data_IF_160438246335
#
_entry.id   IF_160438246335
#
_cell.length_a   1.000
_cell.length_b   1.000
_cell.length_c   1.000
_cell.angle_alpha   90.00
_cell.angle_beta   90.00
_cell.angle_gamma   90.00
#
_symmetry.space_group_name_H-M   'P 1'
#
loop_
_entity.id
_entity.type
_entity.pdbx_description
1 polymer ?
#
# COMPACT_ATOMS: atom_id res chain seq x y z
N UNK A 1 38.83 -0.67 -10.05
CA UNK A 1 38.36 -2.15 -9.58
C UNK A 1 38.72 -3.14 -9.68
N UNK A 2 38.81 -3.77 -8.61
CA UNK A 2 39.86 -5.27 -8.31
C UNK A 2 39.30 -6.40 -9.03
N UNK A 3 40.06 -7.33 -9.28
CA UNK A 3 39.34 -9.17 -9.78
C UNK A 3 38.50 -9.38 -9.12
N UNK A 4 38.32 -8.84 -8.12
CA UNK A 4 37.40 -9.29 -6.54
C UNK A 4 36.00 -8.71 -6.80
N UNK A 5 35.70 -7.67 -7.69
CA UNK A 5 34.59 -7.18 -7.80
C UNK A 5 33.81 -7.74 -8.95
N UNK A 6 34.49 -8.55 -9.49
CA UNK A 6 33.89 -9.12 -11.40
C UNK A 6 33.44 -10.53 -10.39
N UNK A 7 32.99 -10.88 -9.65
CA UNK A 7 32.68 -12.55 -9.42
C UNK A 7 30.97 -12.02 -8.42
N UNK A 8 30.78 -10.96 -8.02
CA UNK A 8 29.77 -10.24 -7.38
C UNK A 8 28.50 -11.11 -8.29
N UNK A 9 27.09 -11.94 -8.04
CA UNK A 9 26.23 -11.86 -8.52
C UNK A 9 25.36 -10.78 -8.75
N UNK A 10 24.94 -10.50 -10.45
CA UNK A 10 23.59 -9.49 -9.88
C UNK A 10 22.89 -9.26 -8.74
N UNK A 11 21.93 -8.41 -8.30
CA UNK A 11 21.55 -8.33 -7.41
C UNK A 11 20.21 -8.67 -7.77
N UNK A 12 19.98 -8.23 -9.29
CA UNK A 12 18.86 -8.43 -10.35
C UNK A 12 19.11 -9.11 -11.97
N UNK A 13 18.61 -9.70 -12.04
CA UNK A 13 18.03 -10.03 -13.49
C UNK A 13 17.97 -9.64 -14.08
N UNK A 14 17.11 -8.02 -13.55
CA UNK A 14 16.31 -7.68 -15.01
C UNK A 14 17.56 -6.01 -15.38
N UNK A 15 17.10 -5.82 -16.50
CA UNK A 15 17.68 -4.48 -17.07
C UNK A 15 17.41 -3.26 -16.33
N UNK A 16 18.46 -2.61 -16.09
CA UNK A 16 18.86 -1.77 -15.31
C UNK A 16 17.70 -0.47 -16.48
N UNK A 17 16.53 -0.14 -15.63
CA UNK A 17 15.75 1.25 -16.14
C UNK A 17 14.55 1.01 -17.05
N UNK A 18 14.96 -0.67 -16.96
CA UNK A 18 13.71 -1.08 -18.12
C UNK A 18 11.99 -1.29 -17.46
N UNK A 19 11.00 -1.10 -18.26
CA UNK A 19 9.41 -1.32 -17.84
C UNK A 19 9.90 -2.74 -18.87
N UNK A 20 9.34 -3.31 -18.35
CA UNK A 20 8.98 -4.85 -19.28
C UNK A 20 7.45 -5.65 -18.51
N UNK A 21 6.65 -5.59 -19.28
CA UNK A 21 5.53 -6.12 -19.38
C UNK A 21 5.79 -7.88 -19.30
N UNK A 22 5.28 -8.39 -18.38
CA UNK A 22 5.46 -9.33 -17.93
C UNK A 22 6.94 -10.13 -17.65
N UNK A 23 7.83 -8.99 -17.03
CA UNK A 23 8.81 -9.26 -16.71
C UNK A 23 9.73 -10.15 -17.87
N UNK A 24 10.54 -11.39 -17.61
CA UNK A 24 11.18 -11.90 -18.50
C UNK A 24 10.53 -12.85 -19.36
N UNK A 25 9.29 -12.78 -19.61
CA UNK A 25 8.48 -13.54 -19.98
C UNK A 25 8.83 -15.29 -19.82
N UNK A 26 9.58 -15.48 -18.53
CA UNK A 26 9.52 -16.90 -17.91
C UNK A 26 8.47 -17.50 -17.04
N UNK A 27 7.11 -17.03 -17.04
CA UNK A 27 6.51 -17.68 -16.66
C UNK A 27 5.89 -19.09 -16.92
N UNK A 28 5.43 -20.14 -16.25
CA UNK A 28 5.05 -21.29 -17.03
C UNK A 28 4.06 -20.83 -17.50
N UNK A 29 3.38 -21.32 -18.71
CA UNK A 29 2.15 -21.14 -19.28
C UNK A 29 0.66 -21.84 -18.23
N UNK A 30 -0.31 -21.13 -18.03
CA UNK A 30 -1.43 -21.27 -17.50
C UNK A 30 -2.48 -22.09 -18.18
N UNK A 31 -2.49 -23.24 -18.00
CA UNK A 31 -3.66 -24.04 -19.50
C UNK A 31 -5.09 -23.35 -18.88
N UNK A 32 -6.32 -23.94 -19.86
CA UNK A 32 -7.44 -24.16 -19.21
C UNK A 32 -8.15 -24.52 -18.40
N UNK A 33 -7.07 -25.39 -18.20
CA UNK A 33 -7.49 -26.36 -16.70
C UNK A 33 -7.01 -26.94 -15.96
N UNK A 34 -5.76 -25.86 -15.46
CA UNK A 34 -5.37 -25.47 -14.39
C UNK A 34 -5.79 -25.62 -13.26
N UNK A 35 -5.32 -26.14 -11.91
CA UNK A 35 -5.99 -26.38 -10.86
C UNK A 35 -6.43 -25.08 -9.84
N UNK A 36 -5.82 -23.87 -10.53
CA UNK A 36 -5.75 -22.60 -10.08
C UNK A 36 -6.78 -21.44 -11.12
N UNK A 37 -7.21 -22.00 -11.87
CA UNK A 37 -8.04 -21.27 -12.55
C UNK A 37 -9.13 -20.77 -11.65
N UNK A 38 -9.35 -19.54 -11.58
CA UNK A 38 -10.17 -19.04 -10.87
C UNK A 38 -9.96 -18.46 -9.39
N UNK A 39 -8.88 -18.39 -8.94
CA UNK A 39 -8.49 -18.12 -7.72
C UNK A 39 -8.23 -16.46 -7.80
N UNK A 40 -8.86 -15.74 -6.86
CA UNK A 40 -8.90 -15.05 -6.42
C UNK A 40 -8.45 -13.73 -5.46
N UNK A 41 -7.83 -12.86 -4.94
CA UNK A 41 -7.39 -12.12 -4.16
C UNK A 41 -8.37 -11.26 -4.21
N UNK A 42 -9.00 -11.95 -2.41
CA UNK A 42 -10.53 -11.64 -2.31
C UNK A 42 -10.57 -10.04 -1.58
N UNK A 43 -9.30 -9.99 -0.19
CA UNK A 43 -9.16 -8.68 0.79
C UNK A 43 -7.79 -9.21 1.49
N UNK A 44 -7.77 -8.28 1.62
CA UNK A 44 -6.40 -7.71 2.53
C UNK A 44 -7.00 -7.25 4.16
N UNK A 45 -5.88 -7.43 5.02
CA UNK A 45 -6.16 -7.67 6.70
C UNK A 45 -5.37 -6.86 7.06
N UNK A 46 -5.61 -6.08 7.88
CA UNK A 46 -5.16 -5.17 8.52
C UNK A 46 -5.53 -4.98 9.74
N UNK A 47 -4.31 -4.71 11.40
CA UNK A 47 -5.12 -4.60 11.99
C UNK A 47 -4.86 -2.86 12.74
N UNK A 48 -6.14 -2.59 13.12
CA UNK A 48 -6.46 -1.10 13.38
C UNK A 48 -6.39 -1.12 15.03
N UNK A 49 -5.69 0.07 15.47
CA UNK A 49 -5.97 0.47 16.88
C UNK A 49 -7.69 1.22 17.60
N UNK A 50 -7.66 1.99 16.79
CA UNK A 50 -8.68 2.68 16.85
C UNK A 50 -9.81 2.87 16.08
N UNK A 51 -11.15 2.29 16.02
CA UNK A 51 -12.18 2.12 14.43
C UNK A 51 -12.39 3.37 14.48
N UNK A 52 -12.79 4.07 15.22
CA UNK A 52 -13.45 5.42 15.25
C UNK A 52 -12.34 6.17 14.03
N UNK A 53 -11.36 6.15 14.44
CA UNK A 53 -10.34 7.17 13.70
C UNK A 53 -10.11 6.51 12.01
N UNK A 54 -10.17 4.94 11.93
CA UNK A 54 -10.21 4.16 10.77
C UNK A 54 -11.30 4.46 9.96
N UNK A 55 -12.18 4.40 10.37
CA UNK A 55 -13.87 4.42 9.68
C UNK A 55 -13.71 6.24 9.20
N UNK A 56 -13.46 7.26 9.70
CA UNK A 56 -13.32 8.62 9.53
C UNK A 56 -12.13 8.56 8.03
N UNK A 57 -10.64 7.85 8.30
CA UNK A 57 -10.04 7.77 7.12
C UNK A 57 -10.80 7.11 6.66
N UNK A 58 -10.84 6.13 6.39
CA UNK A 58 -11.50 4.85 5.41
C UNK A 58 -13.19 5.09 4.56
N UNK A 59 -13.99 5.57 5.22
CA UNK A 59 -15.37 5.56 4.98
C UNK A 59 -15.21 7.52 4.53
N UNK A 60 -15.18 8.41 5.65
CA UNK A 60 -15.41 9.51 5.21
C UNK A 60 -14.11 9.94 4.47
N UNK A 61 -13.08 10.15 3.95
CA UNK A 61 -12.02 10.51 3.32
C UNK A 61 -11.93 10.08 2.17
N UNK A 62 -11.93 8.58 1.84
CA UNK A 62 -11.47 8.01 1.26
C UNK A 62 -12.79 7.02 0.11
N UNK A 63 -13.74 7.40 0.89
CA UNK A 63 -15.07 6.95 0.31
C UNK A 63 -15.83 5.72 0.70
N UNK A 64 -14.65 4.78 1.00
CA UNK A 64 -15.00 3.21 1.05
C UNK A 64 -16.59 2.98 1.78
N UNK A 65 -16.92 1.98 2.01
CA UNK A 65 -18.26 1.78 2.51
C UNK A 65 -18.41 0.59 3.28
N UNK A 66 -19.23 0.27 4.52
CA UNK A 66 -18.96 -1.12 5.43
C UNK A 66 -19.86 -2.23 4.22
N UNK A 67 -19.29 -3.23 4.33
CA UNK A 67 -19.97 -4.66 3.61
C UNK A 67 -20.63 -5.20 4.79
N UNK A 68 -19.89 -5.49 5.87
CA UNK A 68 -20.44 -6.33 7.04
C UNK A 68 -19.77 -5.67 8.35
N UNK A 69 -19.79 -5.71 9.36
CA UNK A 69 -19.20 -5.65 10.85
C UNK A 69 -19.44 -6.76 11.14
N UNK A 70 -18.51 -7.70 12.15
CA UNK A 70 -19.01 -9.07 12.71
C UNK A 70 -18.11 -8.62 13.49
N UNK A 71 -18.79 -8.20 15.27
CA UNK A 71 -17.81 -8.40 16.35
C UNK A 71 -18.07 -9.74 16.75
N UNK A 72 -16.62 -11.01 17.55
CA UNK A 72 -16.55 -12.13 17.33
C UNK A 72 -16.05 -12.00 19.06
N UNK A 73 -16.37 -11.31 19.95
CA UNK A 73 -16.06 -10.89 20.99
C UNK A 73 -14.82 -10.23 21.34
N UNK A 74 -13.49 -11.14 21.84
CA UNK A 74 -12.73 -10.50 21.78
C UNK A 74 -11.72 -9.64 20.30
N UNK A 75 -12.72 -9.42 19.42
CA UNK A 75 -12.08 -8.63 18.08
C UNK A 75 -13.38 -8.22 17.39
N UNK A 76 -13.24 -7.25 16.52
CA UNK A 76 -14.53 -6.84 15.57
C UNK A 76 -13.46 -6.45 14.03
N UNK A 77 -14.05 -7.13 13.55
CA UNK A 77 -13.80 -7.00 11.99
C UNK A 77 -15.09 -6.18 11.13
N UNK A 78 -14.20 -5.62 10.54
CA UNK A 78 -14.96 -4.48 9.39
C UNK A 78 -14.41 -4.74 8.32
N UNK A 79 -15.55 -5.31 7.21
CA UNK A 79 -15.21 -5.20 5.70
C UNK A 79 -15.93 -4.32 5.20
N UNK A 80 -14.74 -3.04 4.24
CA UNK A 80 -15.15 -2.40 3.72
C UNK A 80 -14.76 -2.69 2.17
N UNK A 81 -15.66 -1.56 1.16
CA UNK A 81 -15.28 -1.77 -0.60
C UNK A 81 -16.14 -0.25 -0.81
N UNK A 82 -16.04 -0.16 -2.44
CA UNK A 82 -16.67 0.65 -2.90
C UNK A 82 -17.51 0.54 -3.32
N UNK A 83 -18.49 0.95 -3.26
CA UNK A 83 -19.72 0.51 -4.53
C UNK A 83 -19.70 0.99 -5.60
N UNK A 84 -19.43 -0.04 -6.56
CA UNK A 84 -19.23 0.15 -7.86
C UNK A 84 -20.41 1.06 -8.68
N UNK A 85 -22.19 0.91 -8.16
CA UNK A 85 -22.90 0.97 -9.47
C UNK A 85 -23.36 2.73 -8.56
N UNK A 86 -24.61 3.54 -9.42
CA UNK A 86 -25.22 4.34 -9.20
C UNK A 86 -26.48 3.63 -7.80
N UNK A 87 -27.26 2.46 -8.16
CA UNK A 87 -27.88 2.10 -7.26
C UNK A 87 -27.09 2.23 -5.78
N UNK A 88 -25.81 1.15 -5.72
CA UNK A 88 -25.41 1.04 -4.39
C UNK A 88 -24.90 2.12 -3.78
N UNK A 89 -24.33 3.29 -4.40
CA UNK A 89 -23.77 4.72 -3.91
C UNK A 89 -25.54 5.33 -3.55
N UNK A 90 -26.16 5.16 -4.11
CA UNK A 90 -27.94 5.60 -3.35
C UNK A 90 -28.88 5.11 -2.03
N UNK A 91 -28.16 3.35 -1.96
CA UNK A 91 -28.52 2.42 -1.08
C UNK A 91 -27.32 1.76 -0.55
N UNK A 92 -27.18 2.39 0.27
CA UNK A 92 -25.72 1.37 1.03
C UNK A 92 -26.12 0.39 2.07
N UNK A 93 -27.28 -0.03 2.13
CA UNK A 93 -28.15 -0.97 3.22
C UNK A 93 -27.99 -2.07 1.63
N UNK A 94 -28.01 -1.62 0.46
CA UNK A 94 -28.33 -2.74 -0.33
C UNK A 94 -26.71 -2.59 -1.10
N UNK A 95 -25.83 -2.00 -1.00
CA UNK A 95 -24.70 -2.67 -0.94
C UNK A 95 -23.93 -3.79 -0.27
N UNK A 96 -24.22 -3.07 1.01
CA UNK A 96 -23.62 -4.25 2.11
C UNK A 96 -24.43 -5.67 2.13
N UNK A 97 -26.09 -5.85 1.97
CA UNK A 97 -26.23 -6.51 1.65
C UNK A 97 -25.96 -8.08 0.80
N UNK A 98 -25.81 -6.95 -1.21
CA UNK A 98 -25.57 -7.42 -2.22
C UNK A 98 -24.25 -8.22 -2.06
N UNK A 99 -23.39 -7.23 -1.39
CA UNK A 99 -21.64 -7.20 -1.75
C UNK A 99 -21.12 -8.67 -0.84
N UNK A 100 -22.06 -8.76 0.35
CA UNK A 100 -22.14 -9.65 1.53
C UNK A 100 -22.49 -11.08 0.74
N UNK A 101 -23.27 -11.01 0.69
CA UNK A 101 -24.02 -12.48 -0.34
C UNK A 101 -23.00 -12.74 -1.40
N UNK A 102 -22.43 -11.99 -1.77
CA UNK A 102 -21.29 -12.10 -2.97
C UNK A 102 -19.82 -12.31 -2.82
N UNK A 103 -19.46 -12.17 -1.27
CA UNK A 103 -18.54 -11.91 -0.54
C UNK A 103 -17.00 -13.00 -1.06
N UNK A 104 -17.18 -14.14 -1.41
CA UNK A 104 -16.18 -15.20 -1.85
C UNK A 104 -15.77 -14.57 -3.18
N UNK A 105 -16.77 -13.69 -4.16
CA UNK A 105 -16.25 -13.45 -5.62
C UNK A 105 -16.03 -11.64 -5.55
N UNK A 106 -15.79 -11.09 -4.98
CA UNK A 106 -15.78 -10.05 -4.79
C UNK A 106 -14.33 -9.37 -4.99
N UNK A 107 -13.51 -8.94 -5.29
CA UNK A 107 -12.09 -8.46 -5.30
C UNK A 107 -11.98 -6.94 -4.71
N UNK A 108 -10.81 -6.90 -4.06
CA UNK A 108 -10.57 -5.08 -3.66
C UNK A 108 -10.89 -5.10 -2.07
N UNK A 109 -11.56 -6.18 -0.75
CA UNK A 109 -12.11 -5.98 -0.03
C UNK A 109 -11.33 -5.55 0.78
N UNK A 110 -10.96 -4.32 1.54
CA UNK A 110 -10.30 -3.74 3.25
C UNK A 110 -11.02 -5.06 4.65
N UNK A 111 -10.28 -5.72 4.85
CA UNK A 111 -10.36 -6.01 6.46
C UNK A 111 -9.85 -5.16 7.49
N UNK A 112 -10.40 -4.20 8.03
CA UNK A 112 -9.98 -4.03 9.49
C UNK A 112 -10.39 -4.43 10.67
N UNK A 113 -9.57 -4.76 11.07
CA UNK A 113 -9.30 -6.28 12.27
C UNK A 113 -9.00 -5.21 13.75
N UNK A 114 -10.00 -4.96 14.34
CA UNK A 114 -9.74 -4.90 15.58
C UNK A 114 -9.99 -5.30 17.00
N UNK A 115 -8.86 -5.50 17.63
CA UNK A 115 -8.54 -5.98 18.92
C UNK A 115 -9.27 -5.06 19.84
N UNK A 116 -9.98 -5.77 20.64
CA UNK A 116 -10.56 -4.62 21.87
C UNK A 116 -9.57 -4.56 22.96
N UNK A 117 -9.41 -2.85 23.45
CA UNK A 117 -9.00 -2.69 24.22
C UNK A 117 -7.43 -2.01 23.18
N UNK A 118 -6.83 -2.25 22.14
CA UNK A 118 -5.71 -1.71 21.65
C UNK A 118 -5.91 -0.16 21.94
N UNK A 119 -7.10 0.44 21.42
CA UNK A 119 -7.73 1.75 21.54
C UNK A 119 -7.36 2.53 23.16
N UNK A 120 -7.05 1.77 23.96
CA UNK A 120 -6.41 2.41 25.32
C UNK A 120 -5.26 1.64 25.69
N UNK A 121 -4.41 1.10 24.79
CA UNK A 121 -3.05 1.12 24.97
C UNK A 121 -2.54 2.03 24.76
N UNK A 122 -1.29 2.29 25.42
CA UNK A 122 -0.03 3.47 24.93
C UNK A 122 0.76 2.83 23.71
N UNK A 123 1.11 4.18 23.15
CA UNK A 123 1.94 4.12 22.15
C UNK A 123 3.58 4.27 21.98
N UNK A 124 3.78 3.09 21.28
CA UNK A 124 5.36 3.62 21.84
C UNK A 124 6.07 3.64 20.37
N UNK A 125 7.49 4.93 20.26
CA UNK A 125 7.91 5.14 19.61
C UNK A 125 8.28 3.52 18.59
N UNK A 126 8.78 3.41 17.03
CA UNK A 126 9.58 2.27 16.94
C UNK A 126 10.46 1.71 17.09
N UNK A 127 10.85 0.86 17.49
CA UNK A 127 12.43 0.30 18.02
C UNK A 127 13.24 0.85 16.67
N UNK A 128 14.48 1.27 17.05
CA UNK A 128 15.87 1.36 16.22
C UNK A 128 15.58 2.73 15.49
N UNK A 129 14.68 3.86 15.33
CA UNK A 129 14.78 5.14 14.58
C UNK A 129 14.44 6.43 15.75
N UNK A 130 15.37 7.43 15.76
CA UNK A 130 14.89 8.43 16.52
C UNK A 130 14.38 9.07 15.87
N UNK A 131 13.18 9.79 16.64
CA UNK A 131 12.11 10.30 16.24
C UNK A 131 11.35 9.84 15.11
N UNK A 132 10.97 8.25 15.71
CA UNK A 132 9.49 7.58 15.23
C UNK A 132 8.50 7.90 15.53
N UNK A 133 7.76 8.28 14.44
CA UNK A 133 6.09 8.22 15.08
C UNK A 133 5.61 7.31 16.33
N UNK A 134 5.14 7.67 17.42
CA UNK A 134 4.64 6.96 18.42
C UNK A 134 3.34 5.92 17.61
N UNK A 135 3.09 4.76 17.79
CA UNK A 135 1.82 3.96 17.31
C UNK A 135 1.76 2.48 18.55
N UNK A 136 1.04 1.74 18.04
CA UNK A 136 0.24 0.41 18.24
C UNK A 136 1.38 -1.10 17.98
N UNK A 137 0.64 -0.15 16.62
CA UNK A 137 1.15 -1.63 15.42
C UNK A 137 2.25 -1.75 14.41
N UNK A 138 2.66 -2.13 14.04
CA UNK A 138 4.03 -2.16 13.33
C UNK A 138 3.24 -2.08 11.75
N UNK A 139 3.81 -1.41 10.98
CA UNK A 139 3.11 -1.09 10.10
C UNK A 139 4.01 -1.77 8.68
N UNK A 140 5.03 -2.50 8.98
CA UNK A 140 6.34 -3.21 8.05
C UNK A 140 7.14 -1.97 7.35
N UNK A 141 6.93 -1.17 7.81
CA UNK A 141 8.22 -0.10 7.31
C UNK A 141 8.80 1.13 7.88
N UNK A 142 9.33 -0.08 9.33
CA UNK A 142 10.41 0.49 10.21
C UNK A 142 11.04 -0.18 10.48
N UNK A 143 12.43 -0.51 10.63
CA UNK A 143 12.99 -1.39 11.38
C UNK A 143 12.63 -2.03 12.72
N UNK A 144 13.07 -2.68 13.50
CA UNK A 144 13.34 -4.17 12.66
C UNK A 144 12.16 -4.83 11.94
N UNK A 145 11.36 -4.26 11.96
CA UNK A 145 10.03 -5.35 11.85
C UNK A 145 9.78 -4.60 10.05
N UNK A 146 10.46 -4.30 9.57
CA UNK A 146 10.46 -4.19 7.83
C UNK A 146 9.60 -5.89 7.25
N UNK A 147 8.43 -5.31 6.17
CA UNK A 147 7.81 -6.32 5.87
C UNK A 147 6.57 -5.92 4.89
N UNK A 148 5.06 -5.38 5.22
CA UNK A 148 4.50 -4.85 4.17
C UNK A 148 4.32 -3.62 4.19
N UNK A 149 4.21 -3.02 2.96
CA UNK A 149 5.11 -1.91 2.26
C UNK A 149 4.09 -0.96 2.12
N UNK A 150 2.72 -0.89 1.56
CA UNK A 150 1.58 -0.15 1.77
C UNK A 150 0.45 -0.49 0.84
N UNK A 151 -0.90 0.15 1.05
CA UNK A 151 -1.94 -0.33 0.31
C UNK A 151 -2.02 0.61 -1.08
N UNK A 152 -2.65 0.33 -2.26
CA UNK A 152 -3.07 1.18 -2.94
C UNK A 152 -3.98 1.27 -3.78
N UNK A 153 -4.66 2.75 -3.97
CA UNK A 153 -5.92 3.06 -4.39
C UNK A 153 -5.84 4.02 -5.50
N UNK A 154 -6.27 3.70 -6.40
CA UNK A 154 -6.41 4.42 -7.84
C UNK A 154 -7.94 5.40 -7.29
N UNK A 155 -7.32 6.15 -7.88
CA UNK A 155 -8.14 7.54 -7.69
C UNK A 155 -8.36 8.33 -9.16
N UNK A 156 -9.52 8.87 -9.51
CA UNK A 156 -9.42 9.88 -10.80
C UNK A 156 -8.55 10.95 -11.05
N UNK A 157 -8.46 11.58 -9.48
CA UNK A 157 -7.23 13.17 -9.48
C UNK A 157 -6.85 12.84 -7.70
N UNK A 158 -5.26 12.27 -8.31
CA UNK A 158 -4.69 12.51 -7.19
C UNK A 158 -4.28 14.04 -6.88
N UNK A 159 -4.40 14.83 -7.45
CA UNK A 159 -4.11 16.35 -6.80
C UNK A 159 -5.50 16.86 -6.03
N UNK A 160 -6.60 16.38 -6.11
CA UNK A 160 -7.98 16.14 -5.87
C UNK A 160 -8.11 15.59 -4.34
N UNK A 161 -7.68 13.85 -4.61
CA UNK A 161 -7.68 13.27 -3.05
C UNK A 161 -6.73 13.68 -1.99
N UNK A 162 -5.38 13.95 -3.01
CA UNK A 162 -4.54 14.30 -1.55
C UNK A 162 -4.83 15.98 -1.21
N UNK A 163 -5.17 17.00 -1.42
CA UNK A 163 -6.04 18.19 -1.40
C UNK A 163 -7.06 18.08 -0.04
N UNK A 164 -7.98 17.62 -0.57
CA UNK A 164 -8.91 16.79 0.60
C UNK A 164 -7.89 16.21 1.69
N UNK A 165 -7.12 15.46 1.94
CA UNK A 165 -6.62 14.66 3.04
C UNK A 165 -5.64 15.73 3.91
N UNK A 166 -5.00 16.35 3.14
CA UNK A 166 -4.18 17.45 3.75
C UNK A 166 -5.41 18.35 4.44
N UNK A 167 -6.29 18.53 3.91
CA UNK A 167 -7.32 19.70 4.43
C UNK A 167 -7.86 18.88 5.70
N UNK A 168 -7.65 18.06 5.64
CA UNK A 168 -8.31 17.17 6.96
C UNK A 168 -7.50 16.58 8.21
N UNK A 169 -6.22 16.89 7.89
CA UNK A 169 -5.23 17.03 8.48
C UNK A 169 -4.23 15.35 9.17
N UNK A 170 -4.42 14.63 7.42
CA UNK A 170 -3.58 13.32 7.35
C UNK A 170 -2.46 13.68 6.87
N UNK A 171 -1.09 13.23 7.27
CA UNK A 171 -0.38 12.96 7.13
C UNK A 171 0.09 12.69 5.89
N UNK A 172 1.04 13.46 5.13
CA UNK A 172 1.88 12.76 4.00
C UNK A 172 3.00 12.80 4.34
N UNK A 173 3.35 11.81 3.28
CA UNK A 173 4.50 10.37 3.55
C UNK A 173 5.49 11.21 2.03
N UNK A 174 4.53 11.63 1.17
CA UNK A 174 5.52 11.72 0.13
C UNK A 174 4.49 12.67 -0.74
N UNK A 175 4.86 13.53 -1.16
CA UNK A 175 3.86 14.96 -2.08
C UNK A 175 4.17 14.40 -3.62
N UNK A 176 2.76 15.06 -4.45
CA UNK A 176 3.35 14.79 -6.13
C UNK A 176 4.02 15.25 -6.65
N UNK A 177 4.45 15.30 -7.42
CA UNK A 177 6.07 15.42 -7.92
C UNK A 177 7.40 15.23 -7.57
N UNK A 178 7.36 15.07 -6.04
CA UNK A 178 8.55 13.92 -5.60
C UNK A 178 8.55 12.88 -6.07
N UNK A 179 10.66 12.90 -6.22
CA UNK A 179 10.64 11.60 -6.46
C UNK A 179 12.55 12.32 -6.03
N UNK A 180 12.83 12.11 -4.63
CA UNK A 180 14.00 11.63 -4.19
C UNK A 180 14.42 10.64 -3.24
N UNK A 181 16.01 10.28 -2.96
CA UNK A 181 15.64 9.11 -2.29
C UNK A 181 15.23 9.06 -1.40
N UNK A 182 15.26 9.85 -0.67
CA UNK A 182 14.12 9.75 0.84
C UNK A 182 12.89 9.68 0.87
N UNK A 183 12.33 9.65 -0.47
CA UNK A 183 11.15 9.45 -0.50
C UNK A 183 10.84 8.04 -1.22
N UNK A 184 11.89 7.23 -1.46
CA UNK A 184 11.63 6.10 -1.80
C UNK A 184 11.92 5.05 -0.56
N UNK A 185 10.98 3.92 -0.32
CA UNK A 185 11.16 3.19 0.89
C UNK A 185 12.15 2.16 0.65
N UNK A 186 13.49 2.35 0.78
CA UNK A 186 14.87 1.89 1.71
C UNK A 186 15.05 2.48 2.47
N UNK A 187 15.26 1.75 3.77
CA UNK A 187 15.65 2.21 5.15
C UNK A 187 17.60 2.67 4.89
N UNK A 188 17.65 3.92 6.26
CA UNK A 188 19.03 4.33 6.25
C UNK A 188 19.40 2.61 7.37
N UNK A 189 18.44 1.35 7.64
CA UNK A 189 19.21 0.89 8.74
C UNK A 189 19.85 -0.33 7.49
N UNK A 190 18.56 -0.40 6.03
CA UNK A 190 19.51 -1.45 5.40
C UNK A 190 20.35 -0.98 4.38
N UNK A 191 20.67 0.71 4.02
CA UNK A 191 21.74 1.21 3.78
C UNK A 191 23.38 1.13 4.75
N UNK A 192 23.14 1.57 6.07
CA UNK A 192 23.87 0.96 6.65
C UNK A 192 24.64 -0.46 6.52
N UNK A 193 24.04 -1.11 6.25
CA UNK A 193 23.78 -2.66 6.31
C UNK A 193 24.88 -3.13 4.79
N UNK A 194 24.74 -2.00 3.99
CA UNK A 194 25.43 -2.58 2.26
C UNK A 194 24.07 -2.98 1.67
N UNK A 195 22.54 -2.64 2.33
CA UNK A 195 21.21 -3.37 1.33
C UNK A 195 20.87 -2.33 0.42
N UNK A 196 20.86 -2.27 -0.38
CA UNK A 196 19.75 -1.20 -1.53
C UNK A 196 20.90 0.28 -1.50
N UNK A 197 21.72 -0.10 -1.53
CA UNK A 197 22.77 1.36 -1.77
C UNK A 197 23.11 1.81 -2.72
N UNK A 198 22.38 3.36 -3.13
CA UNK A 198 22.33 3.82 -4.93
C UNK A 198 24.09 4.34 -4.71
N UNK A 199 24.69 3.91 -5.94
CA UNK A 199 25.84 4.69 -6.29
C UNK A 199 26.07 4.98 -7.78
N UNK A 200 25.94 6.98 -7.30
CA UNK A 200 25.35 7.84 -8.54
C UNK A 200 26.39 6.87 -10.19
N UNK A 201 25.67 7.06 -10.80
CA UNK A 201 26.80 6.69 -12.44
C UNK A 201 26.66 5.14 -12.54
N UNK A 202 26.03 4.41 -11.95
CA UNK A 202 26.03 2.64 -11.62
C UNK A 202 24.81 2.01 -11.69
N UNK A 203 24.36 0.90 -11.96
CA UNK A 203 23.09 0.22 -12.32
C UNK A 203 22.47 0.30 -10.80
N UNK A 204 22.94 0.43 -9.42
CA UNK A 204 22.04 0.87 -8.32
C UNK A 204 22.17 1.86 -8.69
N UNK A 205 21.80 3.11 -9.43
CA UNK A 205 21.45 4.68 -8.80
C UNK A 205 20.25 4.28 -9.26
N UNK A 206 19.35 5.03 -9.05
CA UNK A 206 18.00 4.75 -9.36
C UNK A 206 17.33 5.48 -10.61
N UNK A 207 17.40 4.72 -11.43
CA UNK A 207 16.91 5.13 -12.83
C UNK A 207 16.24 5.99 -13.16
N UNK A 208 16.05 7.29 -14.19
CA UNK A 208 15.49 8.07 -14.22
C UNK A 208 13.50 7.89 -15.09
N UNK A 209 13.96 6.94 -15.39
CA UNK A 209 12.59 6.37 -15.91
C UNK A 209 11.56 5.95 -14.75
N UNK A 210 11.85 5.45 -13.74
CA UNK A 210 10.98 5.61 -12.25
C UNK A 210 10.40 6.84 -11.69
N UNK A 211 11.58 7.84 -12.00
CA UNK A 211 10.74 8.89 -11.54
C UNK A 211 9.48 9.45 -12.14
N UNK A 212 9.37 9.25 -13.94
CA UNK A 212 8.21 9.77 -14.82
C UNK A 212 7.18 9.26 -14.00
N UNK A 213 7.06 7.42 -13.19
CA UNK A 213 5.75 7.49 -12.67
C UNK A 213 5.65 7.53 -11.09
N UNK A 214 7.14 7.65 -10.39
CA UNK A 214 6.61 8.08 -9.65
C UNK A 214 6.12 9.38 -8.46
N UNK A 215 6.97 10.37 -9.40
CA UNK A 215 6.32 11.59 -9.62
C UNK A 215 4.85 11.69 -9.66
N UNK A 216 4.19 10.68 -10.13
CA UNK A 216 2.62 10.96 -10.57
C UNK A 216 1.73 10.19 -9.62
N UNK A 217 2.32 9.99 -8.34
CA UNK A 217 1.73 8.84 -7.49
C UNK A 217 1.84 9.92 -5.76
N UNK A 218 1.20 9.86 -4.54
CA UNK A 218 1.60 10.34 -3.72
C UNK A 218 1.10 9.41 -2.69
N UNK A 219 1.61 9.27 -1.56
CA UNK A 219 1.82 8.43 -0.15
C UNK A 219 0.98 9.65 1.08
N UNK A 220 0.37 8.77 1.89
CA UNK A 220 0.19 9.45 3.05
C UNK A 220 -0.07 8.28 4.16
N UNK A 221 -0.14 8.47 5.40
CA UNK A 221 -0.96 7.39 6.63
C UNK A 221 -2.17 7.02 6.83
N UNK A 222 -2.46 6.05 7.20
CA UNK A 222 -3.58 6.11 7.63
C UNK A 222 -3.62 6.31 9.29
N UNK A 223 -4.53 6.59 9.95
CA UNK A 223 -4.16 6.69 11.63
C UNK A 223 -3.60 5.70 12.08
N UNK A 224 -3.39 4.32 11.88
CA UNK A 224 -2.44 3.28 12.92
C UNK A 224 -1.05 3.86 12.01
N UNK A 225 -0.93 4.59 10.76
CA UNK A 225 0.62 5.16 10.31
C UNK A 225 0.85 4.38 8.98
N UNK A 226 -0.24 3.26 8.37
CA UNK A 226 0.14 2.57 7.20
C UNK A 226 0.16 2.96 6.10
N UNK A 227 1.15 3.07 4.86
CA UNK A 227 1.05 4.05 3.96
C UNK A 227 0.11 3.36 2.92
N UNK A 228 -0.59 4.38 2.26
CA UNK A 228 -1.60 4.58 1.47
C UNK A 228 -1.28 5.01 0.33
N UNK A 229 -0.85 4.13 -0.83
CA UNK A 229 -0.52 4.90 -2.09
C UNK A 229 -1.74 5.38 -2.99
N UNK A 230 -1.75 6.79 -3.40
CA UNK A 230 -2.95 7.16 -4.45
C UNK A 230 -2.24 7.23 -5.58
N UNK A 231 -2.74 6.58 -6.47
CA UNK A 231 -2.24 6.14 -7.99
C UNK A 231 -3.35 6.60 -9.01
N UNK A 232 -2.85 7.72 -10.11
CA UNK A 232 -3.94 7.97 -10.68
C UNK A 232 -4.60 6.88 -12.23
N UNK A 233 -6.01 7.24 -12.02
CA UNK A 233 -6.69 6.43 -13.29
C UNK A 233 -5.79 6.67 -14.35
N UNK A 234 -5.62 7.84 -14.90
CA UNK A 234 -5.52 8.00 -16.32
C UNK A 234 -4.22 8.20 -17.03
N UNK A 235 -3.72 7.98 -16.08
CA UNK A 235 -1.98 7.86 -16.49
C UNK A 235 -1.58 5.97 -17.45
N UNK A 236 -1.17 6.08 -18.75
CA UNK A 236 -0.71 5.30 -19.46
C UNK A 236 0.41 4.22 -18.69
N UNK A 237 0.44 3.16 -18.34
CA UNK A 237 2.28 2.45 -17.50
C UNK A 237 2.97 2.64 -18.52
N UNK A 238 3.20 2.24 -19.93
CA UNK A 238 3.65 2.07 -20.81
C UNK A 238 4.43 3.42 -21.99
N UNK A 239 3.20 4.57 -21.43
CA UNK A 239 3.71 6.07 -21.74
C UNK A 239 3.89 7.02 -20.09
N UNK A 240 4.63 7.10 -19.31
CA UNK A 240 4.54 7.33 -17.59
C UNK A 240 4.62 8.60 -17.69
#
# INVERSE_FOLDING_TARGET
MSEQDQQRPKPTPFPHGVFLPNGLNTDPPLPANDPTVGYKLNHFMMRIRDPEKSMKFYIELMGMRTVFTMNVGPFTIYYLGYPQTAEHRADLAKFGGDTAMKLQHTLGLLELYHVHGSERQATTPDEGAEGAAERYYSTGNTPPNLGFGHLGFTVPSVPEALARLKANGVEVVKDLGVCDRESIPISDWENERGVGVEVKGTESEIHPEYAKVFTKIAFVRDPDGYIVELVPQNVDPLDP
#
